data_IF_645906546992
#
_entry.id   IF_645906546992
#
_cell.length_a   1.000
_cell.length_b   1.000
_cell.length_c   1.000
_cell.angle_alpha   90.00
_cell.angle_beta   90.00
_cell.angle_gamma   90.00
#
_symmetry.space_group_name_H-M   'P 1'
#
loop_
_entity.id
_entity.type
_entity.pdbx_description
1 polymer ?
#
# COMPACT_ATOMS: atom_id res chain seq x y z
N UNK A 1 25.52 35.39 36.99
CA UNK A 1 26.03 33.94 36.49
C UNK A 1 25.32 32.97 36.90
N UNK A 2 23.72 32.84 36.18
CA UNK A 2 22.57 31.79 36.91
C UNK A 2 22.86 30.36 35.77
N UNK A 3 23.62 29.66 36.16
CA UNK A 3 23.50 27.87 35.74
C UNK A 3 22.14 27.97 35.94
N UNK A 4 21.58 27.77 34.68
CA UNK A 4 19.88 27.12 34.58
C UNK A 4 20.01 25.63 34.07
N UNK A 5 20.34 25.11 34.99
CA UNK A 5 19.01 23.83 35.64
C UNK A 5 19.41 23.05 34.44
N UNK A 6 20.44 21.69 34.30
CA UNK A 6 20.01 19.98 33.78
C UNK A 6 18.43 19.93 33.80
N UNK A 7 17.91 19.24 32.55
CA UNK A 7 17.09 18.18 32.53
C UNK A 7 17.34 17.96 31.09
N UNK A 8 18.27 16.96 30.47
CA UNK A 8 18.23 15.34 29.92
C UNK A 8 16.66 14.64 30.40
N UNK A 9 15.96 14.73 29.27
CA UNK A 9 14.77 14.05 28.78
C UNK A 9 15.67 13.02 27.89
N UNK A 10 15.60 11.85 28.94
CA UNK A 10 15.88 10.41 27.82
C UNK A 10 14.26 9.78 26.96
N UNK A 11 13.98 10.40 25.93
CA UNK A 11 12.61 9.83 25.44
C UNK A 11 13.18 8.48 25.35
N UNK A 12 12.58 7.42 25.69
CA UNK A 12 12.14 6.10 25.59
C UNK A 12 11.91 5.64 23.93
N UNK A 13 13.26 5.26 23.43
CA UNK A 13 12.58 4.15 22.00
C UNK A 13 11.08 4.15 21.18
N UNK A 14 10.93 5.61 21.04
CA UNK A 14 9.82 5.62 19.90
C UNK A 14 10.68 5.29 18.59
N UNK A 15 10.28 5.29 17.71
CA UNK A 15 10.77 4.54 16.26
C UNK A 15 9.82 5.77 15.47
N UNK A 16 10.20 7.08 15.58
CA UNK A 16 9.86 8.36 14.47
C UNK A 16 10.00 8.06 12.85
N UNK A 17 9.18 7.48 12.43
CA UNK A 17 9.50 7.80 10.88
C UNK A 17 9.05 8.48 10.20
N UNK A 18 10.04 9.60 9.24
CA UNK A 18 10.30 10.38 8.62
C UNK A 18 9.48 9.56 6.92
N UNK A 19 8.49 10.47 6.67
CA UNK A 19 8.39 10.24 4.91
C UNK A 19 7.94 11.66 4.32
N UNK A 20 9.00 12.09 4.29
CA UNK A 20 9.11 13.91 3.51
C UNK A 20 9.05 14.54 4.26
N UNK A 21 8.20 15.62 3.94
CA UNK A 21 7.59 16.61 5.13
C UNK A 21 6.92 15.68 6.28
N UNK A 22 6.22 14.92 6.25
CA UNK A 22 5.25 14.16 7.29
C UNK A 22 6.23 13.41 8.04
N UNK A 23 6.19 13.00 9.71
CA UNK A 23 6.71 12.33 10.68
C UNK A 23 5.35 11.46 11.45
N UNK A 24 5.81 10.38 11.39
CA UNK A 24 5.07 9.36 12.15
C UNK A 24 5.45 8.57 13.58
N UNK A 25 4.33 8.76 14.02
CA UNK A 25 4.85 7.88 15.90
C UNK A 25 4.56 6.24 15.89
N UNK A 26 3.23 5.68 15.02
CA UNK A 26 2.90 4.50 15.07
C UNK A 26 2.40 4.04 13.49
N UNK A 27 2.70 2.89 13.42
CA UNK A 27 1.73 2.42 12.25
C UNK A 27 0.57 2.53 11.54
N UNK A 28 -0.08 2.62 12.80
CA UNK A 28 -1.68 3.26 13.04
C UNK A 28 -2.14 4.43 11.79
N UNK A 29 -1.15 5.66 12.96
CA UNK A 29 -1.15 7.27 12.48
C UNK A 29 -0.48 7.26 11.24
N UNK A 30 0.55 6.68 10.45
CA UNK A 30 0.81 6.24 9.13
C UNK A 30 0.08 5.96 7.92
N UNK A 31 -0.62 4.58 8.52
CA UNK A 31 -1.80 3.82 7.75
C UNK A 31 -2.78 5.30 7.82
N UNK A 32 -3.55 5.81 8.83
CA UNK A 32 -4.52 6.43 8.66
C UNK A 32 -4.14 7.86 7.88
N UNK A 33 -3.04 8.21 7.89
CA UNK A 33 -3.28 8.89 7.13
C UNK A 33 -3.28 8.66 5.68
N UNK A 34 -2.74 7.73 5.22
CA UNK A 34 -2.48 7.48 3.48
C UNK A 34 -3.94 7.16 3.47
N UNK A 35 -4.87 6.32 4.48
CA UNK A 35 -5.69 6.07 3.99
C UNK A 35 -6.79 7.09 3.64
N UNK A 36 -6.81 7.96 4.65
CA UNK A 36 -7.79 9.42 4.48
C UNK A 36 -7.20 10.08 3.27
N UNK A 37 -5.94 10.19 2.74
CA UNK A 37 -5.44 11.03 1.29
C UNK A 37 -6.28 10.08 0.51
N UNK A 38 -6.46 8.97 0.19
CA UNK A 38 -6.54 8.08 -0.95
C UNK A 38 -8.39 8.08 -0.87
N UNK A 39 -8.88 8.27 0.36
CA UNK A 39 -10.52 8.19 0.60
C UNK A 39 -11.19 9.69 -0.14
N UNK A 40 -10.24 10.62 0.19
CA UNK A 40 -11.01 12.22 0.18
C UNK A 40 -10.69 12.81 -1.07
N UNK A 41 -9.23 12.55 -1.61
CA UNK A 41 -8.56 12.99 -2.78
C UNK A 41 -9.31 12.92 -4.02
N UNK A 42 -10.07 14.27 -5.11
CA UNK A 42 -10.28 13.78 -6.07
C UNK A 42 -9.49 12.47 -6.94
N UNK A 43 -10.08 12.21 -7.94
CA UNK A 43 -9.43 11.04 -8.75
C UNK A 43 -8.79 11.97 -9.97
N UNK A 44 -7.79 10.62 -10.78
CA UNK A 44 -7.26 11.31 -11.79
C UNK A 44 -6.56 12.71 -11.52
N UNK A 45 -6.51 13.20 -10.13
CA UNK A 45 -5.89 15.16 -10.05
C UNK A 45 -4.61 14.41 -9.50
N UNK A 46 -3.33 15.53 -9.88
CA UNK A 46 -2.26 14.95 -9.59
C UNK A 46 -2.53 15.67 -7.90
N UNK A 47 -1.65 15.12 -7.16
CA UNK A 47 -1.45 15.21 -5.50
C UNK A 47 -0.63 16.40 -5.55
N UNK A 48 -0.83 17.38 -4.15
CA UNK A 48 0.17 18.31 -4.22
C UNK A 48 1.59 17.93 -3.70
N UNK A 49 2.30 19.41 -4.00
CA UNK A 49 3.72 18.44 -3.31
C UNK A 49 4.03 17.95 -2.23
N UNK A 50 3.67 18.95 -1.39
CA UNK A 50 3.93 18.50 0.16
C UNK A 50 3.44 16.59 -0.08
N UNK A 51 2.43 15.89 -0.41
CA UNK A 51 1.53 14.53 -0.63
C UNK A 51 2.48 13.63 -1.18
N UNK A 52 3.13 14.15 -2.61
CA UNK A 52 4.06 13.47 -3.26
C UNK A 52 5.26 13.27 -3.28
N UNK A 53 5.81 14.19 -2.12
CA UNK A 53 7.09 13.69 -1.55
C UNK A 53 6.83 12.80 -0.25
N UNK A 54 5.47 12.87 0.40
CA UNK A 54 5.15 12.02 1.77
C UNK A 54 5.24 10.64 0.67
N UNK A 55 4.66 9.93 -0.32
CA UNK A 55 4.09 9.30 -1.54
C UNK A 55 5.78 8.10 -2.11
N UNK A 56 6.65 9.78 -2.25
CA UNK A 56 7.44 9.12 -3.06
C UNK A 56 8.63 8.49 -1.77
N UNK A 57 8.59 9.10 -0.52
CA UNK A 57 9.18 8.57 0.36
C UNK A 57 8.68 6.82 1.12
N UNK A 58 7.44 7.04 1.04
CA UNK A 58 6.61 5.56 1.48
C UNK A 58 6.93 4.74 0.23
N UNK A 59 7.07 4.99 -0.82
CA UNK A 59 7.38 4.04 -1.81
C UNK A 59 9.01 3.79 -1.42
N UNK A 60 9.74 4.38 -1.91
CA UNK A 60 11.39 4.55 -1.57
C UNK A 60 11.49 3.30 -0.55
N UNK A 61 10.89 3.52 0.66
CA UNK A 61 11.49 3.16 2.09
C UNK A 61 10.46 1.58 2.37
N UNK A 62 9.18 1.01 1.85
CA UNK A 62 8.47 0.18 1.49
C UNK A 62 8.03 -0.56 0.69
N UNK A 63 8.52 -0.51 -0.58
CA UNK A 63 8.43 -1.18 -1.62
C UNK A 63 9.70 -2.29 -2.24
N UNK A 64 9.42 -2.94 -2.30
CA UNK A 64 10.52 -4.29 -2.79
C UNK A 64 11.68 -3.46 -4.19
N UNK A 65 10.67 -3.42 -4.86
CA UNK A 65 11.04 -2.81 -6.32
C UNK A 65 10.78 -1.33 -6.20
N UNK A 66 11.52 -0.79 -5.00
CA UNK A 66 11.40 0.44 -5.79
C UNK A 66 11.93 1.82 -6.23
N UNK A 67 13.17 1.21 -6.59
CA UNK A 67 14.43 1.33 -7.51
C UNK A 67 13.79 1.03 -9.00
N UNK A 68 12.91 0.26 -9.35
CA UNK A 68 12.28 0.29 -10.45
C UNK A 68 11.13 0.79 -10.70
N UNK A 69 10.53 1.23 -9.45
CA UNK A 69 8.73 2.02 -9.93
C UNK A 69 10.06 3.57 -10.22
N UNK A 70 10.49 3.97 -9.58
CA UNK A 70 11.57 4.86 -9.26
C UNK A 70 12.11 5.49 -10.35
N UNK A 71 13.00 4.18 -11.49
CA UNK A 71 13.76 4.68 -12.97
C UNK A 71 13.35 5.63 -13.42
N UNK A 72 14.13 6.13 -14.04
CA UNK A 72 12.88 7.18 -15.72
C UNK A 72 12.68 8.40 -14.53
N UNK A 73 12.74 8.30 -13.40
CA UNK A 73 11.82 9.83 -12.54
C UNK A 73 10.27 9.52 -12.59
N UNK A 74 9.85 10.38 -11.24
CA UNK A 74 8.40 10.77 -11.23
C UNK A 74 8.00 11.73 -11.89
N UNK A 75 7.08 12.20 -12.17
CA UNK A 75 5.99 13.49 -12.50
C UNK A 75 5.34 13.75 -11.27
N UNK A 76 4.82 12.77 -10.84
CA UNK A 76 3.96 12.87 -9.13
C UNK A 76 3.33 11.62 -9.38
N UNK A 77 2.10 12.18 -7.97
CA UNK A 77 1.17 10.68 -7.94
C UNK A 77 -0.45 11.43 -7.96
N UNK A 78 -1.26 10.34 -8.53
CA UNK A 78 -2.60 10.34 -8.66
C UNK A 78 -3.41 9.55 -7.64
N UNK A 79 -4.39 9.91 -7.02
CA UNK A 79 -5.31 9.12 -6.95
C UNK A 79 -6.34 7.86 -8.07
N UNK A 80 -6.51 7.31 -7.96
CA UNK A 80 -7.51 6.62 -9.01
C UNK A 80 -8.81 5.25 -8.65
N UNK A 81 -9.43 4.51 -9.56
CA UNK A 81 -9.76 3.34 -9.67
C UNK A 81 -8.94 2.13 -10.25
N UNK A 82 -8.63 1.49 -9.84
CA UNK A 82 -8.07 -0.21 -10.35
C UNK A 82 -8.95 -0.45 -11.45
N UNK A 83 -8.17 -0.82 -12.27
CA UNK A 83 -9.20 -1.42 -13.58
C UNK A 83 -10.18 -2.47 -12.97
N UNK A 84 -9.11 -3.58 -13.41
CA UNK A 84 -9.81 -4.78 -12.39
C UNK A 84 -11.02 -4.79 -11.22
N UNK A 85 -10.25 -4.32 -9.83
CA UNK A 85 -11.16 -4.33 -9.01
C UNK A 85 -11.43 -3.73 -8.27
N UNK A 86 -11.56 -2.33 -8.88
CA UNK A 86 -12.87 -0.93 -8.71
C UNK A 86 -12.76 -0.16 -7.75
N UNK A 87 -11.05 -0.45 -6.43
CA UNK A 87 -10.83 0.01 -5.75
C UNK A 87 -9.91 1.18 -5.90
N UNK A 88 -10.26 1.76 -4.53
CA UNK A 88 -9.35 3.21 -4.85
C UNK A 88 -7.63 3.09 -4.77
N UNK A 89 -6.38 3.48 -5.51
CA UNK A 89 -5.51 3.49 -5.32
C UNK A 89 -4.85 4.45 -5.81
N UNK A 90 -3.42 4.43 -5.00
CA UNK A 90 -2.45 5.30 -5.58
C UNK A 90 -1.76 4.78 -7.03
N UNK A 91 -1.51 5.92 -7.58
CA UNK A 91 -0.74 5.56 -9.01
C UNK A 91 0.35 6.63 -9.11
N UNK A 92 1.60 5.82 -9.30
CA UNK A 92 2.85 6.88 -9.95
C UNK A 92 2.58 6.93 -11.41
N UNK A 93 2.78 8.09 -11.54
CA UNK A 93 3.18 8.52 -13.11
C UNK A 93 4.35 8.91 -13.20
N UNK A 94 5.14 8.32 -14.07
CA UNK A 94 6.55 8.69 -14.62
C UNK A 94 6.29 9.50 -15.71
N UNK A 95 7.71 10.21 -15.88
CA UNK A 95 8.56 11.13 -16.80
C UNK A 95 7.86 10.85 -18.13
N UNK A 96 7.89 9.37 -18.51
CA UNK A 96 6.42 9.10 -20.14
C UNK A 96 5.73 9.25 -20.20
N UNK A 97 4.86 9.78 -18.77
CA UNK A 97 3.54 8.95 -19.16
C UNK A 97 3.18 7.44 -18.28
N UNK A 98 3.90 6.61 -18.47
CA UNK A 98 3.27 5.42 -17.54
C UNK A 98 2.95 5.75 -16.53
N UNK A 99 2.44 4.90 -16.02
CA UNK A 99 1.32 4.41 -14.75
C UNK A 99 1.84 3.72 -13.98
N UNK A 100 1.87 3.08 -13.00
CA UNK A 100 1.81 2.09 -12.22
C UNK A 100 1.28 2.35 -11.08
N UNK A 101 -0.01 1.18 -10.58
CA UNK A 101 -0.26 1.05 -9.00
C UNK A 101 0.91 0.56 -8.13
N UNK A 102 0.83 1.09 -6.93
CA UNK A 102 0.79 0.58 -5.62
C UNK A 102 0.12 0.48 -4.18
N UNK A 103 0.35 -0.63 -3.48
CA UNK A 103 -0.48 -0.94 -2.28
C UNK A 103 0.44 -0.53 -0.93
N UNK A 104 -0.17 1.08 -1.00
CA UNK A 104 0.22 1.87 0.26
C UNK A 104 0.12 0.80 1.47
N UNK A 105 -0.75 0.49 1.84
CA UNK A 105 -0.54 -0.84 2.78
C UNK A 105 0.44 -2.16 3.14
N UNK A 106 0.96 -2.23 2.15
CA UNK A 106 1.97 -3.09 1.58
C UNK A 106 3.27 -2.18 2.19
N UNK A 107 3.49 -1.09 1.69
CA UNK A 107 4.50 -0.13 1.94
C UNK A 107 5.00 0.04 3.44
N UNK A 108 3.52 0.80 4.34
CA UNK A 108 3.43 0.88 5.39
C UNK A 108 3.79 -0.22 6.75
N UNK A 109 2.72 -1.46 6.44
CA UNK A 109 3.89 -2.91 7.20
C UNK A 109 5.31 -3.03 6.98
N UNK A 110 5.74 -2.94 5.81
CA UNK A 110 7.06 -2.98 5.71
C UNK A 110 7.90 -1.88 6.81
N UNK A 111 7.52 -0.56 6.73
CA UNK A 111 8.33 0.28 7.30
C UNK A 111 8.40 0.16 8.44
N UNK A 112 7.24 -0.10 9.16
CA UNK A 112 6.17 -0.37 10.27
C UNK A 112 4.99 -1.29 10.16
N UNK A 113 5.65 -2.43 10.79
CA UNK A 113 4.42 -3.70 11.19
C UNK A 113 3.09 -3.20 11.57
N UNK A 114 2.19 -3.36 10.51
CA UNK A 114 0.92 -3.22 11.16
C UNK A 114 -0.04 -4.59 11.68
N UNK A 115 -0.69 -4.15 12.75
CA UNK A 115 -1.66 -5.46 13.68
C UNK A 115 -1.84 -6.28 12.65
N UNK A 116 -2.10 -7.61 13.02
CA UNK A 116 -2.37 -8.61 12.64
C UNK A 116 -3.91 -8.41 11.47
N UNK A 117 -4.84 -7.86 12.09
CA UNK A 117 -5.85 -7.57 11.83
C UNK A 117 -6.05 -6.75 10.30
N UNK A 118 -5.07 -5.92 10.63
CA UNK A 118 -5.16 -4.72 9.26
C UNK A 118 -4.61 -5.38 8.15
N UNK A 119 -3.47 -6.23 8.36
CA UNK A 119 -3.07 -7.01 7.05
C UNK A 119 -4.15 -7.63 6.60
N UNK A 120 -4.83 -7.02 5.26
CA UNK A 120 -5.69 -7.47 4.59
C UNK A 120 -5.46 -9.17 4.13
N UNK A 121 -6.61 -9.94 4.47
CA UNK A 121 -6.06 -11.16 4.23
C UNK A 121 -6.59 -11.54 2.56
N UNK A 122 -5.74 -10.65 1.58
CA UNK A 122 -6.43 -10.43 0.33
C UNK A 122 -4.93 -11.06 -0.13
N UNK A 123 -4.50 -11.80 0.33
CA UNK A 123 -3.52 -12.88 -0.02
C UNK A 123 -2.92 -14.00 0.54
N UNK A 124 -4.27 -14.82 0.28
CA UNK A 124 -4.14 -16.26 0.89
C UNK A 124 -3.07 -16.71 -0.53
N UNK A 125 -2.09 -16.87 -0.37
CA UNK A 125 -1.23 -18.00 -1.37
C UNK A 125 -2.37 -18.89 -1.98
N UNK A 126 -2.36 -18.82 -3.28
CA UNK A 126 -3.05 -19.82 -3.97
C UNK A 126 -2.73 -21.44 -3.73
N UNK A 127 -2.82 -21.62 -2.30
CA UNK A 127 -2.56 -23.35 -1.91
C UNK A 127 -3.32 -23.84 -2.95
N UNK A 128 -3.40 -24.08 -4.58
CA UNK A 128 -3.48 -24.95 -5.27
C UNK A 128 -2.91 -26.60 -5.10
N UNK A 129 -3.44 -26.44 -3.78
CA UNK A 129 -3.00 -28.36 -3.44
C UNK A 129 -4.20 -28.98 -3.02
N UNK A 130 -4.51 -29.89 -4.13
CA UNK A 130 -5.63 -31.15 -3.79
C UNK A 130 -6.88 -31.52 -3.16
N UNK A 131 -7.67 -31.38 -3.73
CA UNK A 131 -9.01 -31.92 -3.14
C UNK A 131 -9.14 -33.27 -3.81
N UNK A 132 -8.46 -34.24 -3.30
CA UNK A 132 -8.78 -35.90 -3.49
C UNK A 132 -10.48 -35.82 -3.15
N UNK A 133 -11.12 -36.65 -4.16
CA UNK A 133 -12.53 -37.09 -3.87
C UNK A 133 -13.57 -36.85 -3.80
N UNK A 134 -14.37 -37.25 -4.57
CA UNK A 134 -14.93 -38.67 -4.83
C UNK A 134 -16.31 -39.16 -5.38
N UNK A 135 -16.22 -40.05 -6.09
CA UNK A 135 -17.58 -40.54 -5.94
C UNK A 135 -19.14 -40.40 -7.03
N UNK A 136 -19.26 -41.28 -8.04
CA UNK A 136 -20.90 -41.72 -8.41
C UNK A 136 -21.58 -41.12 -9.19
N UNK A 137 -21.44 -41.36 -10.38
CA UNK A 137 -22.59 -42.20 -11.46
C UNK A 137 -23.88 -41.21 -11.47
N UNK A 138 -23.74 -40.78 -12.58
CA UNK A 138 -25.58 -40.36 -13.14
C UNK A 138 -25.26 -40.94 -14.62
N UNK A 139 -25.93 -42.55 -15.09
CA UNK A 139 -26.81 -42.23 -16.11
C UNK A 139 -28.11 -42.04 -16.05
N UNK A 140 -28.92 -41.45 -16.79
CA UNK A 140 -29.63 -41.60 -17.89
C UNK A 140 -29.73 -41.19 -19.26
N UNK A 141 -30.56 -42.26 -20.23
CA UNK A 141 -31.26 -42.13 -21.13
C UNK A 141 -31.26 -41.24 -22.33
N UNK A 142 -31.68 -41.46 -23.55
CA UNK A 142 -32.16 -41.50 -24.20
C UNK A 142 -32.39 -40.66 -25.52
N UNK A 143 -32.58 -40.63 -27.09
CA UNK A 143 -32.74 -39.91 -28.15
C UNK A 143 -31.95 -39.30 -28.66
N UNK A 144 -31.08 -39.59 -30.07
CA UNK A 144 -32.45 -40.02 -30.79
C UNK A 144 -31.54 -40.14 -32.74
N UNK A 145 -32.30 -40.91 -33.31
CA UNK A 145 -31.69 -41.54 -34.55
C UNK A 145 -31.81 -40.31 -36.11
N UNK A 146 -31.02 -40.18 -36.56
CA UNK A 146 -30.83 -40.32 -37.97
C UNK A 146 -29.77 -41.05 -38.36
#
# INVERSE_FOLDING_TARGET
MEHKVMASMQEEGKVKVKLGPKSFQSSMDMFNYFYNLLHHWPFNVYLNKYEDLALLELVKKGHTEAEKKISGGIRGFQVGKHPLWKSRCFFLIKQDYSVEDFSFRKCVHRILPLPPHMINPSHKPSHNGASRGGRRGRRPHGRGRR
#
